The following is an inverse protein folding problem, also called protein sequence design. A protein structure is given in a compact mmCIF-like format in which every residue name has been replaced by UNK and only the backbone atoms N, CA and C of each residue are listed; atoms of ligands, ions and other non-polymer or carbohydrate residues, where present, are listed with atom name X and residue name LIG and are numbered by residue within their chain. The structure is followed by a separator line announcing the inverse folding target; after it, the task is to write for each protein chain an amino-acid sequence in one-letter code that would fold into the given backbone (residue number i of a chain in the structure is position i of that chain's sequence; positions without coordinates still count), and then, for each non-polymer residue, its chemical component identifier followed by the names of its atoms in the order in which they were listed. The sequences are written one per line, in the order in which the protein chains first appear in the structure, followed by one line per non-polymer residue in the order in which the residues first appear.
data_IF_199782877340
#
_entry.id   IF_199782877340
#
_cell.length_a   1.000
_cell.length_b   1.000
_cell.length_c   1.000
_cell.angle_alpha   90.00
_cell.angle_beta   90.00
_cell.angle_gamma   90.00
#
_symmetry.space_group_name_H-M   'P 1'
#
loop_
_entity.id
_entity.type
_entity.pdbx_description
1 polymer ?
#
# COMPACT_ATOMS: atom_id res chain seq x y z
N UNK A 1 3.58 18.81 -5.45
CA UNK A 1 2.36 18.22 -4.54
C UNK A 1 1.78 17.41 -5.24
N UNK A 2 1.67 15.87 -4.20
CA UNK A 2 1.23 14.83 -4.97
C UNK A 2 -0.57 15.02 -5.05
N UNK A 3 -0.92 14.34 -5.99
CA UNK A 3 -2.46 14.41 -6.18
C UNK A 3 -2.94 12.98 -5.32
N UNK A 4 -4.18 12.97 -4.85
CA UNK A 4 -4.69 12.15 -3.78
C UNK A 4 -6.14 11.36 -4.49
N UNK A 5 -5.59 9.72 -4.00
CA UNK A 5 -6.85 9.10 -4.80
C UNK A 5 -7.51 8.85 -3.16
N UNK A 6 -9.01 8.30 -3.21
CA UNK A 6 -9.54 7.99 -1.92
C UNK A 6 -10.39 7.10 -2.75
N UNK A 7 -10.55 5.52 -1.73
CA UNK A 7 -11.52 4.61 -2.28
C UNK A 7 -12.51 4.42 -1.18
N UNK A 8 -13.85 4.71 -1.73
CA UNK A 8 -15.13 4.47 -0.49
C UNK A 8 -16.33 3.84 -1.09
N UNK A 9 -17.07 3.12 -0.66
CA UNK A 9 -18.34 3.05 -0.81
C UNK A 9 -19.46 3.75 -0.24
N UNK A 10 -19.11 4.75 0.52
CA UNK A 10 -20.28 5.70 1.31
C UNK A 10 -19.98 7.37 1.11
N UNK A 11 -18.79 7.33 0.75
CA UNK A 11 -18.77 8.74 -0.03
C UNK A 11 -19.21 9.46 -1.14
N UNK A 12 -20.10 10.33 -1.08
CA UNK A 12 -20.80 11.13 -2.20
C UNK A 12 -19.62 12.09 -2.60
N UNK A 13 -18.97 12.73 -1.96
CA UNK A 13 -17.72 12.94 -2.68
C UNK A 13 -16.16 13.71 -1.58
N UNK A 14 -15.79 14.11 -2.12
CA UNK A 14 -14.06 14.27 -1.91
C UNK A 14 -13.97 16.10 -2.01
N UNK A 15 -12.66 16.41 -1.33
CA UNK A 15 -12.56 17.85 -1.30
C UNK A 15 -10.97 18.52 -1.56
N UNK A 16 -10.59 19.75 -2.18
CA UNK A 16 -9.29 19.77 -1.68
C UNK A 16 -8.13 19.33 -2.98
N UNK A 17 -7.65 18.32 -2.87
CA UNK A 17 -6.57 17.78 -4.00
C UNK A 17 -7.07 15.89 -4.07
N UNK A 18 -7.84 15.75 -3.72
CA UNK A 18 -8.87 14.30 -3.75
C UNK A 18 -9.44 13.99 -4.70
N UNK A 19 -9.45 12.99 -5.32
CA UNK A 19 -10.25 11.91 -6.50
C UNK A 19 -10.86 10.80 -5.63
N UNK A 20 -12.11 10.67 -5.56
CA UNK A 20 -12.94 9.36 -5.00
C UNK A 20 -12.82 8.54 -6.62
N UNK A 21 -12.33 7.32 -6.33
CA UNK A 21 -12.46 6.19 -7.00
C UNK A 21 -13.55 5.55 -6.76
N UNK A 22 -14.44 5.13 -8.04
CA UNK A 22 -15.12 4.57 -8.01
C UNK A 22 -15.44 3.77 -8.76
N UNK A 23 -16.03 2.21 -8.67
CA UNK A 23 -16.29 1.07 -9.32
C UNK A 23 -15.38 0.14 -8.53
N UNK A 24 -14.49 -0.65 -10.42
CA UNK A 24 -13.83 -2.08 -10.26
C UNK A 24 -12.43 -1.51 -9.71
N UNK A 25 -11.62 -1.65 -8.58
CA UNK A 25 -10.84 -1.07 -7.67
C UNK A 25 -9.27 -1.37 -8.90
N UNK A 26 -9.19 -2.48 -8.92
CA UNK A 26 -8.05 -3.45 -9.97
C UNK A 26 -8.09 -2.20 -11.43
N UNK A 27 -9.04 -1.97 -11.87
CA UNK A 27 -8.90 -1.40 -13.64
C UNK A 27 -8.33 -0.06 -12.63
N UNK A 28 -9.32 0.32 -12.02
CA UNK A 28 -8.61 1.92 -11.43
C UNK A 28 -7.22 1.91 -11.32
N UNK A 29 -6.92 1.16 -10.28
CA UNK A 29 -5.23 1.21 -10.05
C UNK A 29 -4.31 0.98 -10.97
N UNK A 30 -5.45 -0.42 -11.58
CA UNK A 30 -4.33 -0.37 -13.21
C UNK A 30 -3.64 1.31 -14.40
N UNK A 31 -4.85 1.54 -14.38
CA UNK A 31 -4.66 3.01 -15.06
C UNK A 31 -3.88 3.93 -14.58
N UNK A 32 -4.26 3.96 -13.25
CA UNK A 32 -3.59 5.26 -12.64
C UNK A 32 -1.97 4.84 -12.58
N UNK A 33 -1.85 3.28 -12.43
CA UNK A 33 -0.01 3.09 -13.05
C UNK A 33 0.08 3.72 -14.24
N UNK A 34 -0.78 3.67 -15.22
CA UNK A 34 -0.64 3.86 -16.31
C UNK A 34 0.10 5.42 -16.87
N UNK A 35 -0.72 6.58 -15.97
CA UNK A 35 -0.40 7.40 -15.98
C UNK A 35 0.83 7.98 -15.19
N UNK A 36 1.99 9.04 -16.10
CA UNK A 36 3.23 9.64 -15.99
C UNK A 36 2.99 10.32 -14.67
N UNK A 37 4.18 9.76 -13.58
CA UNK A 37 4.20 9.98 -11.94
C UNK A 37 5.49 9.14 -11.56
N UNK A 38 5.44 9.41 -10.53
CA UNK A 38 6.78 9.32 -9.60
C UNK A 38 6.54 8.00 -8.79
N UNK A 39 5.31 7.53 -9.03
CA UNK A 39 4.82 6.32 -8.40
C UNK A 39 3.54 6.52 -7.49
N UNK A 40 3.19 5.40 -6.77
CA UNK A 40 1.71 5.32 -6.06
C UNK A 40 2.23 5.10 -4.80
N UNK A 41 1.49 5.53 -3.69
CA UNK A 41 1.50 5.22 -2.43
C UNK A 41 0.27 4.84 -1.61
N UNK A 42 -0.16 3.29 -1.06
CA UNK A 42 -1.29 3.65 -0.33
C UNK A 42 -1.26 3.32 0.77
N UNK A 43 -2.13 3.67 1.49
CA UNK A 43 -2.40 3.98 2.94
C UNK A 43 -3.86 3.09 3.93
N UNK A 44 -3.39 2.80 5.06
CA UNK A 44 -4.76 2.00 5.57
C UNK A 44 -4.38 0.53 5.70
N UNK A 45 -5.67 0.01 6.59
CA UNK A 45 -5.14 -1.68 6.24
C UNK A 45 -5.56 -2.47 5.07
N UNK A 46 -7.31 -2.25 4.89
CA UNK A 46 -8.11 -2.65 4.05
C UNK A 46 -7.58 -2.33 3.05
N UNK A 47 -7.63 -1.30 2.26
CA UNK A 47 -6.81 -1.14 0.89
C UNK A 47 -5.32 -1.59 0.17
N UNK A 48 -4.36 -1.66 1.21
CA UNK A 48 -3.31 -2.48 0.63
C UNK A 48 -3.67 -3.88 0.90
N UNK A 49 -4.48 -4.67 1.91
CA UNK A 49 -4.68 -5.93 1.64
C UNK A 49 -5.90 -6.46 -0.01
N UNK A 50 -6.31 -5.44 -0.09
CA UNK A 50 -7.06 -5.58 -1.05
C UNK A 50 -6.16 -5.50 -2.79
N UNK A 51 -5.54 -4.54 -2.38
CA UNK A 51 -4.04 -4.53 -3.60
C UNK A 51 -2.92 -6.01 -3.80
N UNK A 52 -3.06 -6.08 -2.49
CA UNK A 52 -1.72 -7.42 -2.33
C UNK A 52 -2.52 -9.09 -3.41
N UNK A 53 -3.75 -8.49 -2.47
CA UNK A 53 -4.38 -9.86 -2.89
C UNK A 53 -4.82 -10.25 -4.63
N UNK A 54 -5.27 -8.90 -5.31
CA UNK A 54 -5.02 -8.55 -6.50
C UNK A 54 -3.87 -8.16 -7.50
N UNK A 55 -2.86 -8.64 -6.46
CA UNK A 55 -1.14 -8.43 -7.47
C UNK A 55 -1.08 -7.41 -7.78
N UNK A 56 -1.19 -6.32 -7.48
CA UNK A 56 -0.91 -4.86 -7.76
C UNK A 56 -0.12 -3.99 -6.87
N UNK A 57 0.72 -4.29 -6.22
CA UNK A 57 1.35 -3.99 -5.39
C UNK A 57 3.09 -4.52 -6.00
N UNK A 58 3.64 -3.54 -6.63
CA UNK A 58 5.18 -4.06 -7.31
C UNK A 58 5.83 -3.57 -6.00
N UNK A 59 5.99 -3.29 -4.66
CA UNK A 59 7.29 -2.81 -3.66
C UNK A 59 6.66 -2.82 -2.19
N UNK A 60 6.92 -2.94 -1.81
CA UNK A 60 6.65 -3.45 -0.10
C UNK A 60 7.61 -2.68 0.58
N UNK A 61 7.53 -1.66 1.34
CA UNK A 61 8.28 -1.50 2.41
C UNK A 61 7.79 -1.30 3.50
N UNK A 62 8.50 -2.47 4.63
CA UNK A 62 7.99 -1.96 5.96
C UNK A 62 9.05 -1.52 6.49
N UNK A 63 8.68 -0.71 7.71
CA UNK A 63 8.80 -0.24 8.30
C UNK A 63 9.09 -0.71 10.04
N UNK A 64 9.68 -1.23 10.37
CA UNK A 64 9.86 -2.16 11.46
C UNK A 64 10.37 -1.28 12.54
N UNK A 65 9.45 -0.73 13.61
CA UNK A 65 9.68 -0.12 14.69
C UNK A 65 10.24 -1.01 15.81
N UNK A 66 11.10 -0.21 17.07
CA UNK A 66 11.16 -1.37 18.03
C UNK A 66 10.59 -1.10 19.21
N UNK A 67 9.01 -1.29 18.89
CA UNK A 67 8.33 -1.43 19.81
C UNK A 67 7.25 -3.00 19.98
N UNK A 68 6.27 -3.38 20.50
CA UNK A 68 5.89 -4.31 21.10
C UNK A 68 4.66 -3.96 20.78
N UNK A 69 3.74 -3.41 20.21
CA UNK A 69 2.40 -2.86 20.06
C UNK A 69 1.77 -3.25 20.86
N UNK A 70 1.60 -4.88 20.75
CA UNK A 70 0.62 -5.39 21.46
C UNK A 70 -0.61 -6.00 21.30
N UNK A 71 -1.56 -5.12 20.50
CA UNK A 71 -3.02 -5.72 20.24
C UNK A 71 -3.06 -4.31 18.68
N UNK A 72 -4.31 -4.83 18.16
CA UNK A 72 -4.45 -3.91 17.00
C UNK A 72 -4.63 -4.42 15.66
N UNK A 73 -4.70 -3.49 14.59
CA UNK A 73 -4.65 -4.28 13.24
C UNK A 73 -3.46 -5.27 12.88
N UNK A 74 -3.53 -6.54 12.08
CA UNK A 74 -2.39 -6.79 11.80
C UNK A 74 -2.02 -6.66 10.43
N UNK A 75 -0.89 -6.44 10.17
CA UNK A 75 -0.50 -6.12 8.70
C UNK A 75 -1.15 -6.97 7.70
N UNK A 76 -2.01 -6.38 6.67
CA UNK A 76 -2.32 -7.75 5.72
C UNK A 76 -3.04 -9.28 6.07
N UNK A 77 -3.50 -8.99 7.10
CA UNK A 77 -4.29 -9.77 7.44
C UNK A 77 -5.42 -10.58 6.99
N UNK A 78 -5.35 -11.50 6.40
CA UNK A 78 -6.44 -11.94 5.88
C UNK A 78 -6.16 -12.20 4.44
N UNK A 79 -4.93 -11.90 4.05
CA UNK A 79 -4.41 -12.35 2.56
C UNK A 79 -4.83 -13.70 2.29
N UNK A 80 -5.43 -13.75 0.80
CA UNK A 80 -5.74 -15.24 -0.10
C UNK A 80 -5.02 -15.95 0.19
N UNK A 81 -3.56 -15.79 -0.72
CA UNK A 81 -2.79 -16.52 -1.44
C UNK A 81 -1.37 -16.41 -0.99
N UNK A 82 -0.11 -16.98 -0.62
CA UNK A 82 1.18 -16.62 0.11
C UNK A 82 1.23 -15.76 -0.98
N UNK A 83 2.22 -14.68 -0.69
CA UNK A 83 2.89 -14.03 -1.69
C UNK A 83 4.60 -13.76 -1.31
N UNK A 84 5.29 -14.74 -1.96
CA UNK A 84 6.80 -14.32 -1.96
C UNK A 84 7.69 -13.10 -2.32
N UNK A 85 8.17 -12.99 -1.23
CA UNK A 85 9.10 -11.45 -1.28
C UNK A 85 10.45 -11.69 -1.51
N UNK A 86 11.08 -10.95 -2.28
CA UNK A 86 12.86 -10.73 -2.52
C UNK A 86 13.02 -9.39 -1.89
N UNK A 87 14.20 -9.56 -1.13
CA UNK A 87 14.75 -8.46 -0.57
C UNK A 87 15.56 -7.40 -1.07
N UNK A 88 14.93 -6.15 -1.86
CA UNK A 88 15.91 -5.37 -2.45
C UNK A 88 16.76 -4.34 -1.76
N UNK A 89 16.32 -4.01 -0.44
CA UNK A 89 17.03 -2.49 -0.03
C UNK A 89 16.63 -2.94 1.69
N UNK A 90 17.78 -2.34 2.56
CA UNK A 90 17.58 -2.37 4.11
C UNK A 90 18.64 -0.98 4.15
N UNK A 91 17.54 -0.16 5.19
CA UNK A 91 18.43 0.79 5.80
C UNK A 91 18.11 0.68 7.37
N UNK A 92 18.66 0.79 8.38
CA UNK A 92 18.98 1.32 9.85
C UNK A 92 18.89 2.53 10.28
N UNK A 93 18.18 2.92 10.89
CA UNK A 93 18.18 4.21 11.28
C UNK A 93 18.97 4.47 12.60
N UNK A 94 19.21 5.52 12.69
CA UNK A 94 19.44 5.88 14.59
C UNK A 94 18.67 5.37 15.47
N UNK A 95 17.39 5.54 15.49
CA UNK A 95 16.13 5.63 16.34
C UNK A 95 15.99 4.12 16.44
N UNK A 96 16.59 2.95 15.58
CA UNK A 96 16.09 1.71 15.77
C UNK A 96 15.31 1.35 15.17
N UNK A 97 14.71 1.89 14.65
CA UNK A 97 13.67 1.76 13.24
C UNK A 97 14.49 1.08 12.21
N UNK A 98 13.99 -0.10 11.21
CA UNK A 98 14.61 -0.60 9.89
C UNK A 98 13.40 -0.61 8.77
N UNK A 99 14.22 -0.01 7.85
CA UNK A 99 13.26 -0.05 6.75
C UNK A 99 13.59 -1.25 5.78
N UNK A 100 13.20 -2.06 5.57
CA UNK A 100 13.05 -3.20 4.49
C UNK A 100 11.63 -3.06 3.30
N UNK A 101 12.91 -3.12 2.23
CA UNK A 101 12.34 -2.81 0.91
C UNK A 101 12.01 -4.36 0.20
N UNK A 102 11.13 -4.52 -0.03
CA UNK A 102 10.79 -5.98 -0.89
C UNK A 102 10.33 -5.88 -2.10
N UNK A 103 10.61 -6.74 -3.22
CA UNK A 103 9.76 -6.75 -4.13
C UNK A 103 8.84 -8.39 -4.27
N UNK A 104 7.47 -8.59 -5.25
CA UNK A 104 7.30 -9.59 -5.33
C UNK A 104 8.36 -10.43 -6.35
N UNK A 105 8.47 -11.93 -5.89
CA UNK A 105 8.93 -12.74 -6.89
C UNK A 105 7.61 -13.39 -7.54
N UNK A 106 7.72 -13.02 -9.17
CA UNK A 106 7.00 -13.39 -10.10
C UNK A 106 7.34 -14.45 -10.70
#
# INVERSE_FOLDING_TARGET
RAKKYVVSSTLSGVDWNAELVRGDLGQAVQRLKQESGEGLWVGGVTLPLALADLGLIDEYEFLVQPVLAGHGPTLLAGLRERIQLELVDRDAFRSGAVALRYRPTR
#
